data_IF_036806043074
#
_entry.id   IF_036806043074
#
_cell.length_a   1.000
_cell.length_b   1.000
_cell.length_c   1.000
_cell.angle_alpha   90.00
_cell.angle_beta   90.00
_cell.angle_gamma   90.00
#
_symmetry.space_group_name_H-M   'P 1'
#
loop_
_entity.id
_entity.type
_entity.pdbx_description
1 polymer ?
#
# COMPACT_ATOMS: atom_id res chain seq x y z
N UNK A 1 -29.51 -7.34 53.80
CA UNK A 1 -28.86 -6.91 52.49
C UNK A 1 -27.72 -7.30 52.33
N UNK A 2 -27.38 -8.65 51.66
CA UNK A 2 -26.08 -8.84 51.49
C UNK A 2 -25.33 -8.20 50.26
N UNK A 3 -24.49 -7.30 49.87
CA UNK A 3 -23.91 -7.03 48.48
C UNK A 3 -22.97 -8.07 48.34
N UNK A 4 -23.03 -8.84 47.05
CA UNK A 4 -21.95 -9.33 46.58
C UNK A 4 -20.56 -8.74 46.63
N UNK A 5 -19.50 -9.02 46.76
CA UNK A 5 -18.19 -8.49 46.35
C UNK A 5 -17.92 -9.07 45.20
N UNK A 6 -17.43 -8.22 43.91
CA UNK A 6 -16.83 -8.74 42.71
C UNK A 6 -15.44 -8.38 42.71
N UNK A 7 -14.76 -9.87 42.71
CA UNK A 7 -13.45 -10.04 42.72
C UNK A 7 -13.31 -9.47 40.77
N UNK A 8 -12.77 -8.28 40.57
CA UNK A 8 -11.87 -8.34 39.14
C UNK A 8 -10.99 -9.51 39.72
N UNK A 9 -11.07 -10.74 38.77
CA UNK A 9 -10.01 -11.39 38.34
C UNK A 9 -9.08 -10.71 36.84
N UNK A 10 -7.91 -10.11 37.33
CA UNK A 10 -7.57 -9.35 36.08
C UNK A 10 -6.41 -10.82 35.62
N UNK A 11 -7.07 -11.16 34.74
CA UNK A 11 -6.08 -12.85 34.01
C UNK A 11 -5.39 -11.71 32.75
N UNK A 12 -4.07 -11.56 32.97
CA UNK A 12 -3.07 -10.94 32.57
C UNK A 12 -2.55 -11.82 31.17
N UNK A 13 -3.48 -12.20 29.94
CA UNK A 13 -2.91 -12.84 28.93
C UNK A 13 -1.91 -11.72 28.29
N UNK A 14 -0.54 -12.37 28.80
CA UNK A 14 0.02 -11.53 28.24
C UNK A 14 0.67 -12.60 26.70
N UNK A 15 -0.76 -13.14 25.99
CA UNK A 15 -0.03 -13.75 24.76
C UNK A 15 0.01 -12.75 23.90
N UNK A 16 1.32 -12.45 23.79
CA UNK A 16 1.77 -11.94 22.17
C UNK A 16 0.86 -12.84 20.52
N UNK A 17 -0.02 -11.67 20.11
CA UNK A 17 -0.76 -11.76 19.53
C UNK A 17 0.02 -12.61 17.73
N UNK A 18 0.26 -14.08 18.32
CA UNK A 18 0.80 -14.79 17.38
C UNK A 18 -0.69 -14.81 16.45
N UNK A 19 -0.83 -14.13 15.33
CA UNK A 19 -1.73 -14.53 14.36
C UNK A 19 -0.95 -15.75 13.05
N UNK A 20 -1.90 -16.73 13.96
CA UNK A 20 -1.20 -17.97 13.04
C UNK A 20 -0.57 -18.12 11.51
N UNK A 21 -0.35 -18.34 11.11
CA UNK A 21 0.90 -18.26 10.02
C UNK A 21 -0.34 -19.47 9.35
N UNK A 22 -0.81 -20.79 10.05
CA UNK A 22 -1.75 -21.31 9.23
C UNK A 22 -3.15 -20.59 8.63
N UNK A 23 -3.24 -20.66 7.21
CA UNK A 23 -3.09 -21.87 6.68
C UNK A 23 -2.24 -21.82 5.80
N UNK A 24 -1.57 -20.67 5.52
CA UNK A 24 0.01 -20.62 4.66
C UNK A 24 0.58 -21.41 5.58
N UNK A 25 1.85 -21.81 4.23
CA UNK A 25 3.19 -22.75 4.51
C UNK A 25 4.00 -21.07 4.52
N UNK A 26 4.81 -21.08 5.50
CA UNK A 26 6.26 -20.02 4.94
C UNK A 26 7.07 -20.80 3.90
N UNK A 27 7.48 -19.67 3.06
CA UNK A 27 8.41 -19.85 1.84
C UNK A 27 9.76 -20.75 2.67
N UNK A 28 10.86 -21.10 2.77
CA UNK A 28 12.20 -21.21 3.11
C UNK A 28 12.74 -20.20 3.47
N UNK A 29 13.40 -20.11 4.51
CA UNK A 29 14.19 -19.22 4.78
C UNK A 29 14.05 -17.53 5.19
N UNK A 30 12.66 -17.63 4.70
CA UNK A 30 11.74 -16.35 4.75
C UNK A 30 11.56 -15.40 6.02
N UNK A 31 11.20 -16.35 7.12
CA UNK A 31 11.44 -16.38 8.32
C UNK A 31 12.45 -15.88 8.83
N UNK A 32 13.49 -16.17 8.59
CA UNK A 32 15.36 -15.81 9.36
C UNK A 32 15.55 -14.42 8.23
N UNK A 33 15.17 -14.69 7.65
CA UNK A 33 15.54 -13.11 6.64
C UNK A 33 14.90 -12.06 7.01
N UNK A 34 13.81 -12.16 7.23
CA UNK A 34 12.95 -10.78 7.88
C UNK A 34 12.91 -10.74 9.27
N UNK A 35 13.58 -11.50 9.93
CA UNK A 35 13.89 -11.64 11.57
C UNK A 35 15.12 -10.75 11.10
N UNK A 36 16.00 -11.53 10.14
CA UNK A 36 17.66 -10.46 10.35
C UNK A 36 17.57 -8.82 9.70
N UNK A 37 16.62 -8.91 8.93
CA UNK A 37 16.48 -7.25 8.49
C UNK A 37 16.16 -6.84 9.46
N UNK A 38 14.99 -6.84 10.56
CA UNK A 38 14.36 -6.05 11.51
C UNK A 38 15.06 -6.24 12.46
N UNK A 39 15.06 -4.30 12.87
CA UNK A 39 16.13 -4.00 14.10
C UNK A 39 15.58 -4.36 15.40
N UNK A 40 14.19 -4.48 15.36
CA UNK A 40 13.43 -4.73 16.55
C UNK A 40 12.01 -5.55 16.27
N UNK A 41 11.61 -6.62 16.68
CA UNK A 41 10.82 -7.79 16.12
C UNK A 41 9.08 -6.97 16.78
N UNK A 42 9.31 -5.88 17.71
CA UNK A 42 8.34 -5.14 17.97
C UNK A 42 7.44 -4.68 16.78
N UNK A 43 8.78 -4.24 15.83
CA UNK A 43 8.27 -3.25 14.52
C UNK A 43 7.66 -4.31 13.22
N UNK A 44 7.68 -5.54 13.11
CA UNK A 44 7.40 -6.81 12.38
C UNK A 44 6.05 -6.95 12.94
N UNK A 45 5.02 -6.84 11.93
CA UNK A 45 3.93 -7.23 12.01
C UNK A 45 3.70 -8.89 11.72
N UNK A 46 2.83 -9.61 12.55
CA UNK A 46 2.48 -11.28 12.28
C UNK A 46 2.54 -11.19 11.23
N UNK A 47 1.21 -10.33 10.79
CA UNK A 47 1.00 -10.52 8.99
C UNK A 47 1.55 -10.43 8.06
N UNK A 48 3.10 -10.35 8.18
CA UNK A 48 4.50 -10.14 7.09
C UNK A 48 5.57 -10.92 7.70
N UNK A 49 5.47 -11.50 9.01
CA UNK A 49 6.57 -12.04 9.31
C UNK A 49 7.12 -13.16 8.57
N UNK A 50 6.60 -13.50 7.71
CA UNK A 50 7.02 -14.88 6.59
C UNK A 50 6.30 -14.52 5.28
N UNK A 51 7.15 -14.92 4.06
CA UNK A 51 6.32 -14.93 2.68
C UNK A 51 5.63 -16.18 2.58
N UNK A 52 4.81 -16.23 2.06
CA UNK A 52 3.54 -17.26 2.12
C UNK A 52 4.42 -17.91 0.80
N UNK A 53 4.20 -19.64 1.06
CA UNK A 53 4.77 -20.00 0.13
C UNK A 53 3.57 -20.46 -1.26
N UNK A 54 4.26 -20.77 -2.57
CA UNK A 54 3.46 -20.90 -3.60
C UNK A 54 4.44 -21.30 -4.49
N UNK A 55 3.81 -22.86 -5.32
CA UNK A 55 4.59 -23.76 -6.32
C UNK A 55 4.49 -23.47 -7.86
N UNK A 56 3.72 -21.93 -7.68
CA UNK A 56 3.32 -21.64 -9.09
C UNK A 56 3.15 -20.25 -9.59
N UNK A 57 2.99 -19.40 -8.26
CA UNK A 57 3.14 -18.08 -8.78
C UNK A 57 4.77 -17.65 -8.00
N UNK A 58 5.64 -17.07 -8.71
CA UNK A 58 6.92 -16.75 -8.02
C UNK A 58 6.74 -15.53 -7.38
N UNK A 59 7.15 -15.81 -6.32
CA UNK A 59 7.18 -14.95 -4.42
C UNK A 59 8.47 -14.03 -5.24
N UNK A 60 8.03 -12.84 -4.26
CA UNK A 60 9.20 -11.83 -4.70
C UNK A 60 10.53 -12.00 -4.23
N UNK A 61 10.99 -12.88 -2.94
CA UNK A 61 11.65 -13.62 -2.76
C UNK A 61 13.03 -14.38 -3.66
N UNK A 62 12.08 -15.12 -4.68
CA UNK A 62 12.57 -16.06 -5.54
C UNK A 62 13.09 -15.30 -6.68
N UNK A 63 12.28 -14.21 -6.88
CA UNK A 63 11.84 -13.65 -8.12
C UNK A 63 13.47 -12.45 -8.13
N UNK A 64 13.91 -11.48 -7.06
CA UNK A 64 14.79 -10.96 -6.89
C UNK A 64 16.25 -11.45 -6.15
N UNK A 65 15.53 -12.77 -5.74
CA UNK A 65 17.01 -13.50 -5.36
C UNK A 65 16.81 -12.68 -3.34
N UNK A 66 16.42 -12.08 -2.75
CA UNK A 66 16.41 -11.88 -1.63
C UNK A 66 14.94 -11.37 -1.43
N UNK A 67 14.79 -11.20 0.50
CA UNK A 67 13.17 -10.77 0.67
C UNK A 67 13.13 -9.00 0.29
N UNK A 68 11.77 -8.50 -0.02
CA UNK A 68 11.54 -7.25 -0.16
C UNK A 68 11.53 -6.32 1.04
N UNK A 69 12.12 -5.35 0.76
CA UNK A 69 12.72 -4.40 1.93
C UNK A 69 14.25 -4.78 2.81
N UNK A 70 15.27 -5.99 1.76
CA UNK A 70 16.23 -5.88 2.69
C UNK A 70 17.02 -5.40 2.87
N UNK A 71 17.88 -4.93 3.58
CA UNK A 71 18.53 -3.71 4.13
C UNK A 71 19.78 -3.60 2.97
N UNK A 72 20.30 -2.18 2.33
CA UNK A 72 20.95 -1.95 1.67
C UNK A 72 20.45 -2.00 0.23
N UNK A 73 19.08 -2.78 0.04
CA UNK A 73 18.97 -2.94 -1.36
C UNK A 73 17.68 -2.26 -1.79
N UNK A 74 17.79 -1.68 -2.80
CA UNK A 74 16.33 -0.94 -3.49
C UNK A 74 16.34 -1.30 -5.46
N UNK A 75 14.73 -1.81 -5.59
CA UNK A 75 14.68 -1.81 -6.63
C UNK A 75 14.36 -0.80 -7.67
N UNK A 76 14.59 -0.75 -8.69
CA UNK A 76 14.71 -0.04 -9.85
C UNK A 76 13.56 -0.11 -11.08
N UNK A 77 12.68 0.70 -11.28
CA UNK A 77 11.34 0.45 -11.72
C UNK A 77 11.34 -0.81 -13.33
N UNK A 78 12.84 -0.76 -14.12
CA UNK A 78 12.43 -1.72 -14.53
C UNK A 78 12.09 -3.07 -14.11
N UNK A 79 13.23 -3.61 -12.93
CA UNK A 79 13.01 -4.86 -12.47
C UNK A 79 11.77 -4.80 -11.69
N UNK A 80 11.08 -4.09 -11.03
CA UNK A 80 9.90 -3.97 -10.19
C UNK A 80 8.78 -3.74 -11.21
N UNK A 81 9.14 -3.77 -12.91
CA UNK A 81 7.32 -3.74 -13.23
C UNK A 81 7.64 -5.01 -13.98
N UNK A 82 9.08 -5.64 -14.29
CA UNK A 82 9.38 -7.27 -14.76
C UNK A 82 8.74 -8.45 -13.66
N UNK A 83 8.94 -8.40 -12.27
CA UNK A 83 8.04 -8.56 -11.25
C UNK A 83 6.48 -8.34 -11.41
N UNK A 84 6.35 -7.31 -11.53
CA UNK A 84 4.46 -7.30 -11.39
C UNK A 84 4.00 -7.74 -12.99
N UNK A 85 4.74 -7.97 -14.10
CA UNK A 85 4.45 -8.36 -15.12
C UNK A 85 4.50 -10.02 -15.09
N UNK A 86 5.75 -10.64 -14.51
CA UNK A 86 5.74 -11.86 -13.95
C UNK A 86 4.29 -12.55 -13.13
N UNK A 87 4.18 -11.63 -12.30
CA UNK A 87 3.36 -11.98 -10.64
C UNK A 87 1.55 -12.16 -11.88
N UNK A 88 1.35 -11.25 -12.58
CA UNK A 88 0.39 -11.10 -13.43
C UNK A 88 0.08 -12.05 -14.38
N UNK A 89 1.21 -12.85 -15.36
CA UNK A 89 1.68 -14.27 -15.97
C UNK A 89 0.60 -15.39 -15.26
N UNK A 90 1.63 -15.21 -14.00
CA UNK A 90 1.27 -16.39 -13.15
C UNK A 90 -0.24 -16.59 -12.36
N UNK A 91 -0.87 -16.01 -11.96
CA UNK A 91 -2.06 -16.14 -11.57
C UNK A 91 -3.41 -15.22 -12.98
N UNK A 92 -4.53 -15.93 -12.47
CA UNK A 92 -5.48 -15.26 -13.20
C UNK A 92 -6.38 -14.58 -11.53
N UNK A 93 -5.73 -13.95 -10.60
CA UNK A 93 -6.05 -12.96 -9.59
C UNK A 93 -5.53 -11.84 -9.99
N UNK A 94 -4.13 -11.21 -10.92
CA UNK A 94 -3.74 -10.17 -11.05
C UNK A 94 -3.58 -9.92 -12.50
N UNK A 95 -4.42 -8.78 -12.71
CA UNK A 95 -3.95 -7.97 -13.65
C UNK A 95 -3.46 -6.60 -14.29
N UNK A 96 -2.87 -6.35 -15.53
CA UNK A 96 -1.83 -5.10 -15.37
C UNK A 96 -2.36 -4.45 -16.60
N UNK A 97 -2.13 -2.98 -15.82
CA UNK A 97 -2.41 -1.92 -16.75
C UNK A 97 -1.34 -1.16 -16.94
N UNK A 98 -1.19 -0.01 -18.34
CA UNK A 98 0.07 0.85 -18.25
C UNK A 98 -1.01 2.29 -18.31
N UNK A 99 -1.47 2.79 -17.40
CA UNK A 99 -2.08 4.05 -17.09
C UNK A 99 -1.78 5.59 -17.26
N UNK A 100 -0.39 5.47 -18.29
CA UNK A 100 0.14 6.35 -18.50
C UNK A 100 1.86 6.44 -18.85
N UNK A 101 2.51 6.93 -19.57
CA UNK A 101 4.26 7.51 -19.45
C UNK A 101 4.72 8.71 -18.89
N UNK A 102 5.70 8.26 -18.05
CA UNK A 102 6.08 9.77 -17.13
C UNK A 102 6.93 10.66 -18.59
N UNK A 103 7.40 11.43 -18.13
CA UNK A 103 8.07 12.76 -19.26
C UNK A 103 9.35 11.92 -19.66
N UNK A 104 10.18 10.95 -19.33
CA UNK A 104 11.56 10.51 -20.33
C UNK A 104 10.30 8.99 -20.83
N UNK A 105 9.31 8.90 -20.81
CA UNK A 105 8.81 8.20 -21.60
C UNK A 105 8.85 6.26 -20.86
N UNK A 106 8.82 6.66 -19.70
CA UNK A 106 9.03 5.23 -18.44
C UNK A 106 7.42 4.67 -18.57
N UNK A 107 6.99 3.74 -18.56
CA UNK A 107 5.61 3.42 -18.43
C UNK A 107 5.16 3.72 -16.68
N UNK A 108 3.96 3.81 -16.66
CA UNK A 108 3.23 3.92 -15.15
C UNK A 108 2.17 2.33 -15.02
N UNK A 109 2.73 1.91 -14.01
CA UNK A 109 1.85 0.48 -14.02
C UNK A 109 0.94 0.82 -12.85
N UNK A 110 -0.15 -0.38 -12.82
CA UNK A 110 -1.20 -0.47 -12.38
C UNK A 110 -1.64 -1.95 -12.12
N UNK A 111 -1.25 -2.55 -10.98
CA UNK A 111 -2.42 -3.77 -10.55
C UNK A 111 -3.55 -3.74 -10.26
N UNK A 112 -4.36 -4.73 -10.80
CA UNK A 112 -5.89 -4.78 -10.36
C UNK A 112 -5.57 -6.26 -9.70
N UNK A 113 -5.93 -6.32 -8.45
CA UNK A 113 -6.10 -7.47 -8.09
C UNK A 113 -7.16 -7.90 -6.74
N UNK A 114 -7.73 -9.09 -7.03
CA UNK A 114 -8.98 -9.60 -6.56
C UNK A 114 -9.38 -11.20 -6.69
N UNK A 115 -9.89 -11.58 -6.39
CA UNK A 115 -10.34 -13.18 -6.84
C UNK A 115 -10.69 -13.26 -8.34
N UNK A 116 -10.54 -14.85 -9.12
CA UNK A 116 -10.91 -14.70 -10.23
C UNK A 116 -12.08 -14.66 -10.93
N UNK A 117 -13.09 -14.44 -9.92
CA UNK A 117 -14.64 -13.94 -10.35
C UNK A 117 -14.90 -11.97 -10.66
N UNK A 118 -13.83 -11.82 -9.63
CA UNK A 118 -13.63 -10.16 -9.48
C UNK A 118 -12.89 -9.13 -10.44
N UNK A 119 -11.65 -10.53 -11.14
CA UNK A 119 -10.99 -9.75 -12.33
C UNK A 119 -11.27 -10.24 -13.51
N UNK A 120 -12.17 -11.56 -13.84
CA UNK A 120 -13.00 -11.48 -14.71
C UNK A 120 -14.41 -10.54 -14.80
N UNK A 121 -15.15 -10.23 -13.75
CA UNK A 121 -16.23 -8.86 -13.67
C UNK A 121 -15.79 -7.63 -13.40
N UNK A 122 -13.62 -7.53 -13.69
CA UNK A 122 -13.70 -6.09 -13.50
C UNK A 122 -14.26 -4.53 -14.65
N UNK A 123 -14.45 -5.02 -15.36
CA UNK A 123 -14.63 -3.62 -16.23
C UNK A 123 -16.57 -3.60 -15.88
N UNK A 124 -17.22 -4.60 -15.35
CA UNK A 124 -18.48 -4.17 -14.93
C UNK A 124 -18.64 -3.72 -13.44
N UNK A 125 -17.37 -3.75 -12.59
CA UNK A 125 -17.27 -3.30 -11.25
C UNK A 125 -16.45 -1.94 -11.54
N UNK A 126 -15.72 -1.79 -12.84
CA UNK A 126 -15.23 -0.33 -12.48
C UNK A 126 -16.44 0.23 -13.34
N UNK A 127 -17.22 -0.07 -14.17
CA UNK A 127 -18.36 1.03 -14.89
C UNK A 127 -19.14 1.16 -13.88
N UNK A 128 -19.47 0.18 -12.63
CA UNK A 128 -20.85 0.44 -11.06
C UNK A 128 -20.01 1.31 -10.32
N UNK A 129 -18.61 1.42 -10.24
CA UNK A 129 -18.22 2.12 -9.59
C UNK A 129 -17.78 4.09 -9.95
N UNK A 130 -17.83 3.69 -11.44
CA UNK A 130 -18.26 5.19 -11.94
C UNK A 130 -19.68 5.77 -11.89
N UNK A 131 -20.82 4.82 -12.06
CA UNK A 131 -22.00 5.42 -11.81
C UNK A 131 -22.67 6.01 -10.64
N UNK A 132 -21.85 4.88 -9.63
CA UNK A 132 -22.06 5.25 -8.36
C UNK A 132 -21.67 6.96 -8.04
N UNK A 133 -20.25 7.56 -8.29
CA UNK A 133 -19.37 8.35 -8.28
C UNK A 133 -20.43 9.94 -9.14
N UNK A 134 -21.57 9.62 -9.75
CA UNK A 134 -22.27 11.27 -10.35
C UNK A 134 -23.93 10.84 -10.24
N UNK A 135 -23.75 10.94 -8.71
CA UNK A 135 -25.54 10.96 -8.26
C UNK A 135 -26.14 11.65 -8.92
N UNK A 136 -25.80 12.70 -9.84
CA UNK A 136 -27.01 13.27 -11.04
C UNK A 136 -27.30 12.57 -12.17
N UNK A 137 -26.66 11.37 -12.18
CA UNK A 137 -27.41 9.94 -13.04
C UNK A 137 -27.61 9.03 -12.62
N UNK A 138 -27.16 8.66 -11.32
CA UNK A 138 -27.92 7.46 -10.62
C UNK A 138 -28.71 7.69 -9.62
N UNK A 139 -30.24 7.32 -9.73
CA UNK A 139 -31.24 7.41 -8.68
C UNK A 139 -30.99 6.57 -7.79
N UNK A 140 -31.42 6.81 -6.43
CA UNK A 140 -31.21 5.62 -4.82
C UNK A 140 -31.55 4.49 -5.39
N UNK A 141 -32.95 4.39 -6.01
CA UNK A 141 -33.10 2.93 -6.27
C UNK A 141 -31.63 1.58 -7.26
N UNK A 142 -31.55 2.48 -8.24
CA UNK A 142 -30.49 2.28 -8.97
C UNK A 142 -29.20 2.16 -8.28
N UNK A 143 -28.90 2.98 -7.64
CA UNK A 143 -27.61 3.08 -6.95
C UNK A 143 -27.79 1.60 -5.45
N UNK A 144 -28.70 1.90 -5.03
CA UNK A 144 -28.80 0.48 -3.61
C UNK A 144 -28.87 -0.61 -4.66
N UNK A 145 -29.20 -1.04 -5.87
CA UNK A 145 -28.76 -1.89 -6.53
C UNK A 145 -27.50 -2.83 -7.04
N UNK A 146 -26.83 -1.10 -7.08
CA UNK A 146 -25.17 -1.48 -7.91
C UNK A 146 -24.72 -1.78 -6.78
N UNK A 147 -24.44 -0.90 -5.41
CA UNK A 147 -23.95 -1.43 -4.22
C UNK A 147 -24.28 -2.93 -3.82
N UNK A 148 -25.37 -3.34 -3.53
CA UNK A 148 -25.39 -4.74 -3.41
C UNK A 148 -24.87 -5.82 -4.71
N UNK A 149 -24.65 -5.67 -5.17
CA UNK A 149 -23.61 -6.39 -6.42
C UNK A 149 -22.16 -5.88 -7.29
N UNK A 150 -21.88 -4.96 -6.49
CA UNK A 150 -20.16 -4.10 -7.01
C UNK A 150 -19.52 -4.59 -5.95
N UNK A 151 -18.06 -3.97 -5.87
CA UNK A 151 -16.85 -4.30 -4.65
C UNK A 151 -16.58 -2.98 -4.72
N UNK A 152 -16.24 -2.65 -3.59
CA UNK A 152 -15.69 -1.44 -3.16
C UNK A 152 -13.72 -1.37 -3.89
N UNK A 153 -13.73 -0.23 -4.57
CA UNK A 153 -12.03 -0.50 -5.07
C UNK A 153 -11.25 0.44 -4.16
N UNK A 154 -10.10 -0.18 -3.75
CA UNK A 154 -9.61 0.15 -2.52
C UNK A 154 -8.18 0.49 -3.47
N UNK A 155 -7.75 1.31 -3.50
CA UNK A 155 -6.64 1.83 -4.35
C UNK A 155 -5.43 2.52 -3.64
N UNK A 156 -3.79 1.60 -3.98
CA UNK A 156 -2.54 2.20 -3.41
C UNK A 156 -1.46 2.47 -4.72
N UNK A 157 -1.49 3.87 -4.31
CA UNK A 157 -0.28 4.69 -4.25
C UNK A 157 1.21 5.13 -4.10
N UNK A 158 1.98 4.57 -4.75
CA UNK A 158 2.90 4.13 -3.96
C UNK A 158 4.85 5.27 -4.82
N UNK A 159 5.64 5.83 -4.41
CA UNK A 159 6.57 6.21 -4.45
C UNK A 159 5.98 7.45 -6.03
N UNK A 160 5.58 7.80 -5.02
CA UNK A 160 5.48 9.45 -5.63
C UNK A 160 6.18 10.59 -5.43
N UNK A 161 6.93 10.57 -3.91
CA UNK A 161 8.12 11.15 -4.05
C UNK A 161 8.99 9.79 -3.75
N UNK A 162 9.67 10.17 -5.04
CA UNK A 162 11.01 9.43 -5.01
C UNK A 162 12.34 8.78 -4.83
N UNK A 163 12.29 10.18 -3.06
CA UNK A 163 13.04 9.51 -2.10
C UNK A 163 13.12 8.79 -0.79
N UNK A 164 11.49 8.32 -1.21
CA UNK A 164 10.74 7.49 -0.20
C UNK A 164 10.60 6.25 -0.52
N UNK A 165 11.54 5.00 -0.05
CA UNK A 165 12.04 4.07 -1.01
C UNK A 165 11.33 2.96 -1.01
N UNK A 166 11.17 2.35 0.65
CA UNK A 166 9.96 1.57 0.83
C UNK A 166 9.00 1.35 0.36
N UNK A 167 7.87 2.29 -0.09
CA UNK A 167 6.84 2.46 -0.46
C UNK A 167 6.61 1.49 -0.98
N UNK A 168 7.73 1.34 -2.53
CA UNK A 168 7.38 0.32 -4.09
C UNK A 168 7.83 -1.35 -3.50
N UNK A 169 8.69 -1.03 -2.40
CA UNK A 169 8.80 -2.85 -1.83
C UNK A 169 7.98 -3.23 -1.49
N UNK A 170 7.08 -2.86 -0.14
CA UNK A 170 5.82 -2.77 0.32
C UNK A 170 5.04 -3.27 -0.12
N UNK A 171 4.45 -2.46 -1.64
CA UNK A 171 3.41 -2.84 -2.46
C UNK A 171 3.21 -4.12 -3.11
N UNK A 172 4.77 -4.28 -3.44
CA UNK A 172 5.14 -5.43 -4.66
C UNK A 172 5.12 -6.52 -4.28
N UNK A 173 5.22 -7.06 -2.52
CA UNK A 173 5.38 -7.66 -1.71
C UNK A 173 3.14 -8.06 -1.63
N UNK A 174 2.87 -6.97 -1.02
CA UNK A 174 1.30 -7.18 -0.55
C UNK A 174 0.48 -7.88 -2.04
N UNK A 175 0.94 -7.28 -3.03
CA UNK A 175 0.74 -7.42 -4.26
C UNK A 175 0.62 -8.64 -4.48
N UNK A 176 1.85 -9.35 -4.11
CA UNK A 176 1.78 -10.98 -4.07
C UNK A 176 1.42 -11.89 -2.79
N UNK A 177 0.83 -10.94 -1.69
CA UNK A 177 0.37 -11.96 -0.74
C UNK A 177 -1.03 -12.12 -1.09
N UNK A 178 -1.68 -10.81 -1.89
CA UNK A 178 -3.00 -10.60 -2.23
C UNK A 178 -3.49 -12.00 -3.13
N UNK A 179 -2.33 -11.83 -3.99
CA UNK A 179 -2.47 -12.84 -5.07
C UNK A 179 -2.46 -14.74 -4.32
N UNK A 180 -1.56 -14.79 -3.66
CA UNK A 180 -1.35 -16.02 -3.33
C UNK A 180 -1.91 -16.57 -1.77
N UNK A 181 -2.00 -15.85 -0.60
CA UNK A 181 -1.95 -16.04 0.34
C UNK A 181 -3.88 -16.46 0.76
N UNK A 182 -3.72 -18.07 1.51
CA UNK A 182 -4.85 -18.97 2.13
C UNK A 182 -5.14 -18.22 3.33
N UNK A 183 -4.71 -16.95 3.98
CA UNK A 183 -5.28 -16.23 4.93
C UNK A 183 -6.64 -16.17 5.03
N UNK A 184 -7.69 -16.34 6.10
CA UNK A 184 -8.99 -15.86 5.96
C UNK A 184 -8.99 -14.56 5.53
N UNK A 185 -8.00 -13.45 6.23
CA UNK A 185 -8.13 -12.30 5.94
C UNK A 185 -7.74 -12.20 4.60
N UNK A 186 -7.50 -12.43 4.13
CA UNK A 186 -6.55 -12.14 2.90
C UNK A 186 -7.74 -12.59 1.36
N UNK A 187 -8.26 -13.73 1.80
CA UNK A 187 -8.93 -14.75 1.19
C UNK A 187 -10.56 -13.35 1.46
N UNK A 188 -10.67 -12.91 2.20
CA UNK A 188 -11.84 -12.16 2.67
C UNK A 188 -12.01 -10.32 1.58
N UNK A 189 -10.47 -10.15 1.41
CA UNK A 189 -10.15 -8.78 0.72
C UNK A 189 -10.37 -9.21 -0.69
N UNK A 190 -9.87 -10.35 -0.94
CA UNK A 190 -9.82 -10.56 -2.44
C UNK A 190 -11.37 -11.28 -2.90
N UNK A 191 -12.10 -11.52 -2.14
CA UNK A 191 -13.54 -12.08 -2.74
C UNK A 191 -14.78 -10.60 -2.41
N UNK A 192 -14.09 -9.73 -1.52
CA UNK A 192 -15.02 -8.23 -1.79
C UNK A 192 -14.40 -6.93 -2.18
N UNK A 193 -13.39 -6.82 -2.26
CA UNK A 193 -12.85 -5.86 -3.23
C UNK A 193 -11.41 -6.02 -4.59
N UNK A 194 -11.82 -4.52 -4.97
CA UNK A 194 -10.74 -4.56 -5.71
C UNK A 194 -9.56 -4.05 -5.85
N UNK A 195 -8.98 -4.33 -5.48
CA UNK A 195 -7.83 -4.03 -4.95
C UNK A 195 -6.44 -3.25 -6.04
N UNK A 196 -6.12 -1.85 -5.91
CA UNK A 196 -5.57 -1.43 -6.97
C UNK A 196 -4.37 -0.91 -6.60
N UNK A 197 -3.19 -1.47 -7.20
CA UNK A 197 -1.59 -1.10 -6.86
C UNK A 197 -1.13 -0.13 -8.09
N UNK A 198 -0.59 0.67 -7.52
CA UNK A 198 0.19 2.16 -8.43
C UNK A 198 2.04 1.72 -7.74
N UNK A 199 2.65 1.08 -8.45
CA UNK A 199 3.70 0.75 -7.43
C UNK A 199 4.70 1.22 -7.71
N UNK A 200 5.04 2.00 -8.83
CA UNK A 200 5.89 3.31 -8.48
C UNK A 200 4.94 4.67 -9.75
N UNK A 201 4.37 5.48 -8.66
CA UNK A 201 3.70 6.49 -9.55
C UNK A 201 4.85 7.63 -10.26
N UNK A 202 6.62 7.33 -9.73
CA UNK A 202 7.27 8.97 -10.78
C UNK A 202 8.24 7.99 -10.46
N UNK A 203 8.05 6.90 -11.91
CA UNK A 203 9.59 6.16 -12.20
C UNK A 203 10.70 6.81 -12.63
N UNK A 204 10.69 8.14 -13.50
CA UNK A 204 11.58 8.78 -13.47
C UNK A 204 12.53 9.20 -12.40
N UNK A 205 11.98 9.42 -11.27
CA UNK A 205 12.10 9.94 -10.35
C UNK A 205 12.75 8.41 -9.30
N UNK A 206 12.17 7.61 -8.90
CA UNK A 206 12.57 6.37 -8.73
C UNK A 206 13.79 5.84 -9.08
N UNK A 207 14.18 5.86 -10.60
CA UNK A 207 15.29 5.37 -10.86
C UNK A 207 16.72 6.17 -10.79
N UNK A 208 16.42 7.31 -10.59
CA UNK A 208 17.43 8.49 -10.25
C UNK A 208 17.77 8.22 -8.68
N UNK A 209 16.68 7.88 -7.89
CA UNK A 209 17.13 8.00 -6.33
C UNK A 209 17.70 6.08 -6.21
N UNK A 210 17.13 5.32 -7.18
CA UNK A 210 17.96 3.94 -7.05
C UNK A 210 19.52 4.17 -7.81
N UNK A 211 19.64 4.86 -8.70
CA UNK A 211 21.02 5.39 -9.18
C UNK A 211 21.93 5.53 -8.28
N UNK A 212 21.32 7.25 -7.64
CA UNK A 212 22.00 7.95 -6.49
C UNK A 212 22.50 6.85 -5.45
N UNK A 213 21.69 6.02 -4.83
CA UNK A 213 21.25 5.21 -3.48
C UNK A 213 22.63 4.09 -4.02
N UNK A 214 22.66 3.77 -4.86
CA UNK A 214 24.08 2.63 -5.27
C UNK A 214 25.22 3.29 -5.47
N UNK A 215 25.29 4.52 -6.36
CA UNK A 215 26.62 5.22 -6.87
C UNK A 215 26.95 5.71 -5.15
N UNK A 216 26.25 6.15 -4.25
CA UNK A 216 26.48 7.60 -3.04
C UNK A 216 26.24 6.96 -1.94
N UNK A 217 25.33 6.28 -1.54
CA UNK A 217 24.96 5.77 -0.01
C UNK A 217 25.05 4.60 0.52
N UNK A 218 24.91 3.49 -0.88
CA UNK A 218 25.32 2.27 -0.13
C UNK A 218 26.11 1.99 0.56
N UNK A 219 25.75 1.32 1.11
CA UNK A 219 27.33 0.95 2.81
C UNK A 219 28.13 1.76 3.53
N UNK A 220 27.58 3.04 3.40
CA UNK A 220 28.02 4.10 4.32
C UNK A 220 27.26 4.37 5.46
N UNK A 221 27.53 3.89 6.73
CA UNK A 221 27.37 3.87 7.60
C UNK A 221 27.24 5.23 8.71
N UNK A 222 28.48 5.95 8.54
CA UNK A 222 28.41 7.18 9.33
C UNK A 222 27.90 8.20 8.58
N UNK A 223 26.84 8.59 9.05
CA UNK A 223 25.96 9.67 8.71
C UNK A 223 26.17 11.12 8.82
N UNK A 224 27.13 11.64 9.88
CA UNK A 224 28.20 12.39 9.61
C UNK A 224 29.00 12.69 8.71
N UNK A 225 29.36 12.04 7.29
CA UNK A 225 30.40 11.72 5.97
C UNK A 225 29.13 11.30 5.26
N UNK A 226 27.65 11.34 5.43
CA UNK A 226 27.25 10.79 4.11
C UNK A 226 26.73 12.11 3.02
N UNK A 227 26.69 11.97 2.02
CA UNK A 227 26.52 12.56 1.30
C UNK A 227 24.72 13.33 1.06
N UNK A 228 24.17 14.16 0.45
CA UNK A 228 22.77 14.53 0.37
C UNK A 228 22.18 13.04 -0.04
N UNK A 229 20.96 12.71 1.02
CA UNK A 229 20.27 11.60 0.98
C UNK A 229 19.70 11.42 -0.31
N UNK A 230 19.21 12.06 -1.08
CA UNK A 230 18.74 12.41 -2.24
C UNK A 230 19.45 12.58 -3.34
N UNK A 231 18.67 13.13 -4.81
CA UNK A 231 19.64 13.27 -6.08
C UNK A 231 19.09 14.84 -5.90
N UNK A 232 20.21 15.77 -6.37
CA UNK A 232 19.66 17.27 -6.63
C UNK A 232 18.20 17.40 -7.24
N UNK A 233 17.78 16.53 -8.01
CA UNK A 233 16.46 16.30 -8.76
C UNK A 233 15.98 14.80 -8.80
N UNK A 234 14.93 14.74 -8.81
CA UNK A 234 14.12 13.67 -9.06
C UNK A 234 12.71 13.49 -9.92
N UNK A 235 12.14 14.18 -10.61
CA UNK A 235 11.68 14.83 -11.96
C UNK A 235 12.31 15.06 -13.06
N UNK A 236 11.74 15.04 -14.19
CA UNK A 236 12.72 15.59 -15.26
C UNK A 236 12.78 17.31 -15.48
N UNK A 237 13.89 17.67 -15.25
CA UNK A 237 13.88 18.82 -15.00
C UNK A 237 13.52 19.71 -13.92
N UNK A 238 12.88 19.41 -13.07
CA UNK A 238 12.32 19.78 -12.01
C UNK A 238 12.04 19.77 -10.44
N UNK A 239 12.69 20.37 -9.81
CA UNK A 239 12.62 20.12 -8.78
C UNK A 239 11.21 20.46 -8.11
N UNK A 240 10.49 19.68 -8.34
CA UNK A 240 8.58 19.70 -8.15
C UNK A 240 8.31 18.62 -7.10
N UNK A 241 7.56 19.22 -6.26
CA UNK A 241 6.72 18.14 -5.42
C UNK A 241 5.62 17.70 -6.27
N UNK A 242 5.41 16.42 -6.53
CA UNK A 242 4.62 16.06 -7.49
C UNK A 242 2.85 16.13 -6.61
N UNK A 243 2.88 15.96 -5.31
CA UNK A 243 1.72 15.98 -4.55
C UNK A 243 1.27 17.64 -4.12
N UNK A 244 2.28 18.44 -4.88
CA UNK A 244 1.13 20.03 -5.05
C UNK A 244 1.00 19.89 -6.29
N UNK A 245 1.49 19.08 -7.35
CA UNK A 245 1.08 19.21 -9.06
C UNK A 245 -0.39 18.99 -9.36
N UNK A 246 -1.71 18.63 -8.14
CA UNK A 246 -2.51 17.57 -8.29
C UNK A 246 -3.89 18.81 -9.23
N UNK A 247 -3.53 19.99 -8.31
CA UNK A 247 -4.08 20.92 -8.99
C UNK A 247 -3.83 21.72 -10.40
N UNK A 248 -2.39 21.32 -10.70
CA UNK A 248 -1.65 22.26 -11.94
C UNK A 248 -1.78 21.19 -12.91
N UNK A 249 -1.50 19.99 -12.91
CA UNK A 249 -2.00 19.02 -13.59
C UNK A 249 -0.68 19.53 -14.97
N UNK A 250 0.53 19.28 -14.36
CA UNK A 250 1.67 20.05 -15.59
C UNK A 250 2.37 18.48 -15.80
N UNK A 251 2.34 17.91 -14.70
CA UNK A 251 3.39 16.32 -15.05
C UNK A 251 2.52 15.35 -16.07
N UNK A 252 3.00 14.30 -16.39
CA UNK A 252 2.62 13.35 -16.94
C UNK A 252 2.32 12.31 -16.29
N UNK A 253 2.65 11.86 -15.05
CA UNK A 253 3.16 11.08 -14.06
C UNK A 253 1.23 11.81 -13.14
N UNK A 254 1.26 13.06 -12.89
CA UNK A 254 -0.06 13.51 -12.00
C UNK A 254 -1.14 13.49 -13.07
N UNK A 255 -0.67 13.20 -14.53
CA UNK A 255 -2.27 13.47 -15.63
C UNK A 255 -2.94 12.03 -15.99
N UNK A 256 -1.33 10.96 -15.41
CA UNK A 256 -1.88 9.34 -15.55
C UNK A 256 -2.68 8.74 -13.99
N UNK A 257 -1.97 9.40 -12.94
CA UNK A 257 -2.81 9.21 -11.83
C UNK A 257 -4.00 9.72 -11.83
N UNK A 258 -4.58 11.13 -12.09
CA UNK A 258 -5.66 11.79 -12.20
C UNK A 258 -6.56 11.03 -13.51
N UNK A 259 -6.15 11.05 -14.36
CA UNK A 259 -6.85 9.72 -15.75
C UNK A 259 -7.22 8.51 -15.01
N UNK A 260 -6.37 8.22 -14.25
CA UNK A 260 -6.66 6.32 -13.28
C UNK A 260 -7.72 6.98 -12.55
N UNK A 261 -7.85 7.72 -11.72
CA UNK A 261 -8.83 8.52 -10.54
C UNK A 261 -10.22 8.59 -11.41
N UNK A 262 -10.59 9.22 -12.12
CA UNK A 262 -11.62 9.23 -12.74
C UNK A 262 -11.94 8.25 -13.70
N UNK A 263 -11.13 7.22 -13.69
CA UNK A 263 -11.81 5.95 -14.96
C UNK A 263 -11.95 4.96 -13.56
N UNK A 264 -11.07 4.88 -12.84
CA UNK A 264 -11.57 3.68 -12.01
C UNK A 264 -11.88 4.01 -10.61
N UNK A 265 -12.16 5.62 -9.98
CA UNK A 265 -13.41 6.03 -9.43
C UNK A 265 -12.70 5.03 -7.93
N UNK A 266 -11.76 4.80 -7.06
CA UNK A 266 -11.69 4.19 -5.87
C UNK A 266 -11.86 4.77 -4.53
N UNK A 267 -13.11 3.76 -3.80
CA UNK A 267 -13.84 4.03 -2.57
C UNK A 267 -12.76 4.43 -1.65
N UNK A 268 -11.61 3.97 -1.71
CA UNK A 268 -10.76 4.35 -0.78
C UNK A 268 -9.24 4.27 -1.57
N UNK A 269 -8.48 5.41 -1.24
CA UNK A 269 -7.31 5.69 -1.83
C UNK A 269 -6.25 5.96 -0.11
N UNK A 270 -5.07 5.34 -0.28
CA UNK A 270 -4.07 4.92 0.15
C UNK A 270 -2.94 5.99 -0.34
N UNK A 271 -2.16 6.53 0.46
CA UNK A 271 -0.91 7.48 -0.35
C UNK A 271 0.17 7.13 0.50
N UNK A 272 1.21 6.08 0.14
CA UNK A 272 1.80 5.71 0.95
C UNK A 272 3.04 6.69 0.87
N UNK A 273 3.48 7.11 1.87
CA UNK A 273 4.81 8.40 2.13
C UNK A 273 5.71 7.44 3.60
N UNK A 274 6.86 8.28 3.16
CA UNK A 274 8.30 8.18 4.25
C UNK A 274 8.95 9.45 4.89
N UNK A 275 8.44 9.80 6.07
CA UNK A 275 9.28 11.21 7.18
C UNK A 275 9.52 10.74 8.19
N UNK A 276 9.15 9.75 8.97
CA UNK A 276 9.44 9.60 10.11
C UNK A 276 9.75 7.79 10.21
N UNK A 277 10.25 7.63 11.02
CA UNK A 277 11.49 5.95 11.06
C UNK A 277 9.67 4.89 11.60
N UNK A 278 8.74 5.62 12.01
CA UNK A 278 6.96 5.29 12.55
C UNK A 278 5.98 5.15 11.76
N UNK A 279 5.43 4.57 12.04
CA UNK A 279 4.52 4.78 10.96
C UNK A 279 3.03 5.78 11.88
N UNK A 280 2.56 6.45 10.67
CA UNK A 280 1.52 7.83 11.01
C UNK A 280 0.72 7.79 10.18
N UNK A 281 -0.50 6.85 10.00
CA UNK A 281 -1.84 6.89 9.60
C UNK A 281 -2.55 9.04 9.27
N UNK A 282 -2.03 9.25 8.50
CA UNK A 282 -2.68 11.01 7.73
C UNK A 282 -4.13 10.67 7.35
N UNK A 283 -4.97 11.12 7.85
CA UNK A 283 -6.60 11.55 7.09
C UNK A 283 -7.23 13.33 6.70
N UNK A 284 -5.94 14.17 6.56
CA UNK A 284 -5.92 15.31 6.24
C UNK A 284 -6.20 16.24 7.64
N UNK A 285 -6.04 17.53 7.12
CA UNK A 285 -6.63 18.57 7.79
C UNK A 285 -7.05 19.69 7.04
N UNK A 286 -8.25 20.28 7.70
CA UNK A 286 -8.65 21.52 6.94
C UNK A 286 -7.99 22.26 6.37
N UNK A 287 -8.45 23.41 5.43
CA UNK A 287 -9.82 23.78 5.05
C UNK A 287 -10.39 22.51 4.48
N UNK A 288 -11.56 22.17 4.71
CA UNK A 288 -12.46 20.76 3.65
C UNK A 288 -13.56 21.12 2.88
N UNK A 289 -13.45 20.46 1.60
CA UNK A 289 -14.50 20.64 0.58
C UNK A 289 -15.52 20.94 0.99
N UNK A 290 -16.58 21.87 1.03
CA UNK A 290 -18.00 21.86 1.13
C UNK A 290 -19.00 21.57 0.76
N UNK A 291 -18.32 21.28 -0.59
CA UNK A 291 -19.61 19.74 -0.99
C UNK A 291 -19.32 18.26 -1.03
N UNK A 292 -18.04 17.91 -0.21
CA UNK A 292 -18.17 17.07 0.50
C UNK A 292 -19.27 16.26 1.70
N UNK A 293 -20.08 15.01 1.91
CA UNK A 293 -20.59 15.00 2.70
C UNK A 293 -19.93 14.90 4.42
N UNK A 294 -19.81 16.09 5.82
CA UNK A 294 -19.71 16.04 6.36
C UNK A 294 -18.82 14.76 7.59
N UNK A 295 -19.79 13.62 7.15
CA UNK A 295 -19.93 12.27 7.85
C UNK A 295 -18.17 11.77 6.87
N UNK A 296 -18.22 11.46 5.67
CA UNK A 296 -17.05 11.12 5.18
C UNK A 296 -15.80 11.46 5.90
N UNK A 297 -15.78 13.22 6.03
CA UNK A 297 -14.33 13.85 7.11
C UNK A 297 -14.25 12.80 8.39
N UNK A 298 -15.63 12.30 8.84
CA UNK A 298 -15.49 11.57 10.51
C UNK A 298 -14.77 10.19 10.10
N UNK A 299 -15.86 9.32 8.56
CA UNK A 299 -14.64 7.92 8.57
C UNK A 299 -13.38 8.04 8.13
N UNK A 300 -12.94 8.98 7.59
CA UNK A 300 -12.21 8.77 7.45
C UNK A 300 -10.82 9.20 9.01
N UNK A 301 -11.26 9.25 10.06
CA UNK A 301 -10.95 9.36 11.09
C UNK A 301 -11.37 8.35 11.89
N UNK A 302 -12.41 7.71 11.64
CA UNK A 302 -12.40 6.42 11.48
C UNK A 302 -11.56 5.16 11.37
N UNK A 303 -11.34 5.29 10.04
CA UNK A 303 -10.22 4.47 9.04
C UNK A 303 -8.89 4.42 10.18
N UNK A 304 -8.32 6.11 10.05
CA UNK A 304 -6.98 6.21 11.06
C UNK A 304 -7.09 5.71 12.41
N UNK A 305 -7.81 6.12 13.07
CA UNK A 305 -7.66 5.04 14.75
C UNK A 305 -8.23 3.66 14.74
N UNK A 306 -8.60 2.94 13.55
CA UNK A 306 -8.97 1.38 13.26
C UNK A 306 -7.44 1.07 12.78
N UNK A 307 -6.72 1.79 12.27
CA UNK A 307 -5.40 1.20 12.03
C UNK A 307 -4.41 1.42 13.16
N UNK A 308 -4.01 2.70 14.10
CA UNK A 308 -4.29 2.90 15.36
C UNK A 308 -3.98 1.56 16.28
N UNK A 309 -5.13 1.55 16.66
CA UNK A 309 -5.55 0.55 17.80
C UNK A 309 -5.42 -0.96 17.34
N UNK A 310 -5.23 -1.04 15.83
CA UNK A 310 -4.82 -2.56 14.96
C UNK A 310 -3.66 -2.66 15.58
N UNK A 311 -2.48 -1.85 15.38
CA UNK A 311 -0.94 -1.95 15.40
C UNK A 311 -0.49 -2.01 16.58
N UNK A 312 -1.59 -0.89 17.41
CA UNK A 312 -1.06 -0.89 19.13
C UNK A 312 -1.30 -2.17 19.52
N UNK A 313 -2.54 -2.55 19.09
CA UNK A 313 -3.01 -4.35 19.81
C UNK A 313 -1.85 -5.09 19.69
N UNK A 314 -1.05 -5.33 18.35
CA UNK A 314 -0.36 -5.97 18.03
C UNK A 314 1.18 -5.72 18.88
N UNK A 315 1.59 -4.73 19.32
CA UNK A 315 2.37 -4.33 20.64
C UNK A 315 3.47 -3.16 19.65
N UNK A 316 3.07 -3.07 18.57
CA UNK A 316 3.91 -2.24 17.54
C UNK A 316 4.25 -0.39 18.08
N UNK A 317 5.26 -0.34 18.35
CA UNK A 317 5.84 0.77 18.93
C UNK A 317 5.35 2.00 18.17
N UNK A 318 4.95 3.22 18.85
CA UNK A 318 5.28 4.68 17.61
C UNK A 318 4.08 4.67 16.65
N UNK A 319 3.19 4.04 16.46
CA UNK A 319 1.92 3.67 15.83
C UNK A 319 1.45 5.33 16.41
N UNK A 320 0.71 5.93 15.06
CA UNK A 320 0.43 7.31 15.68
C UNK A 320 -0.89 7.99 14.17
N UNK A 321 -1.67 8.85 14.89
CA UNK A 321 -2.36 10.02 13.31
C UNK A 321 -2.27 10.86 14.15
N UNK A 322 -2.33 12.07 12.94
CA UNK A 322 -1.88 13.39 13.34
C UNK A 322 -2.96 14.04 14.64
N UNK A 323 -3.65 13.72 14.96
CA UNK A 323 -4.76 14.11 15.89
C UNK A 323 -4.35 13.93 17.42
N UNK A 324 -3.38 13.61 17.87
CA UNK A 324 -2.70 12.95 19.48
C UNK A 324 -1.45 13.61 19.31
N UNK A 325 -1.18 14.78 20.12
CA UNK A 325 -0.03 15.46 20.88
C UNK A 325 -0.45 15.77 22.14
N UNK A 326 0.30 14.58 22.96
CA UNK A 326 0.76 14.81 24.21
C UNK A 326 2.36 14.58 23.94
N UNK A 327 2.83 15.76 24.64
CA UNK A 327 4.31 15.79 24.32
C UNK A 327 5.08 15.18 25.47
#
# INVERSE_FOLDING_TARGET
>A
MLRPKFVWVYLLWSAGIAVAQAPDIPEPGSIQAIAAATTDPHFISPLVSYIPQSTTVPSPQKFFGRIMGAPGQLVGTEKAYAYARALAAATARVRVFTIGHSEEGREILLLAIADEPGIRDLDRLKAATAELADPRRTDQPTADKLISTSRPIYYFNAALHSDETGSTEAVLELAYRLAVSEQPMIQHIRQHLVVLINPISNPDGRDKMVDWFYRYLKGKTDRSSLPRQSPPYWSKYAFVDINRDTHQQTHETTKAVHRMFHEWHPTVVHDLHEGSPLMMTWNGTGPYNPNIDPITYTEFLQLSFREVEAMTAMGMPGVSTWNFGEA
#
